data_IF_136118393126
#
_entry.id   IF_136118393126
#
_cell.length_a   1.000
_cell.length_b   1.000
_cell.length_c   1.000
_cell.angle_alpha   90.00
_cell.angle_beta   90.00
_cell.angle_gamma   90.00
#
_symmetry.space_group_name_H-M   'P 1'
#
loop_
_entity.id
_entity.type
_entity.pdbx_description
1 polymer ?
#
# COMPACT_ATOMS: atom_id res chain seq x y z
N UNK A 1 6.13 -7.12 24.83
CA UNK A 1 5.88 -7.28 23.59
C UNK A 1 6.45 -6.72 22.80
N UNK A 2 7.80 -7.14 22.28
CA UNK A 2 8.22 -6.59 20.98
C UNK A 2 7.57 -6.55 19.46
N UNK A 3 7.03 -5.13 19.89
CA UNK A 3 5.93 -4.48 18.67
C UNK A 3 7.10 -4.33 17.65
N UNK A 4 6.20 -6.01 16.89
CA UNK A 4 6.91 -6.34 15.30
C UNK A 4 7.02 -4.92 14.50
N UNK A 5 7.57 -3.94 13.87
CA UNK A 5 7.62 -2.93 13.20
C UNK A 5 6.40 -3.70 12.05
N UNK A 6 5.93 -3.14 11.33
CA UNK A 6 4.95 -3.61 10.27
C UNK A 6 5.95 -2.68 9.42
N UNK A 7 6.03 -3.60 8.34
CA UNK A 7 6.15 -2.86 6.76
C UNK A 7 5.19 -2.84 6.07
N UNK A 8 4.79 -1.21 5.49
CA UNK A 8 3.45 -0.95 4.17
C UNK A 8 4.15 -1.36 3.35
N UNK A 9 3.28 -2.44 2.13
CA UNK A 9 3.50 -1.89 1.22
C UNK A 9 2.23 -1.66 0.46
N UNK A 10 2.15 -1.76 -1.07
CA UNK A 10 1.69 -1.03 -2.36
C UNK A 10 2.18 -2.38 -2.90
N UNK A 11 0.38 -2.72 -3.42
CA UNK A 11 0.15 -3.83 -4.27
C UNK A 11 -0.51 -2.81 -5.44
N UNK A 12 -0.01 -3.21 -7.04
CA UNK A 12 -0.70 -2.73 -7.80
C UNK A 12 -0.78 -3.32 -9.00
N UNK A 13 -2.13 -3.57 -9.65
CA UNK A 13 -2.41 -4.38 -10.76
C UNK A 13 -2.73 -3.59 -11.63
N UNK A 14 -2.12 -3.38 -12.52
CA UNK A 14 -2.02 -1.94 -14.24
C UNK A 14 -2.95 -2.60 -15.22
N UNK A 15 -3.47 -4.24 -15.01
CA UNK A 15 -4.15 -4.64 -15.74
C UNK A 15 -5.57 -4.55 -15.54
N UNK A 16 -5.71 -4.11 -13.76
CA UNK A 16 -7.81 -4.07 -13.40
C UNK A 16 -7.47 -2.21 -12.94
N UNK A 17 -5.98 -1.42 -13.17
CA UNK A 17 -6.16 0.11 -12.51
C UNK A 17 -6.71 -0.25 -11.10
N UNK A 18 -5.93 -1.40 -10.34
CA UNK A 18 -5.72 -1.27 -8.71
C UNK A 18 -5.07 -0.85 -8.07
N UNK A 19 -4.69 0.21 -7.31
CA UNK A 19 -4.01 0.77 -6.55
C UNK A 19 -4.06 -0.26 -4.77
N UNK A 20 -3.98 -0.60 -4.01
CA UNK A 20 -3.94 -1.02 -2.36
C UNK A 20 -2.48 -0.74 -1.55
N UNK A 21 -2.76 -0.24 -0.86
CA UNK A 21 -1.96 -0.20 0.67
C UNK A 21 -1.90 -1.61 1.44
N UNK A 22 -1.03 -2.00 2.12
CA UNK A 22 -1.44 -3.18 2.86
C UNK A 22 -0.07 -3.45 3.54
N UNK A 23 -0.37 -3.91 5.18
CA UNK A 23 0.72 -4.66 5.59
C UNK A 23 0.92 -6.28 5.74
N UNK A 24 2.21 -6.28 5.73
CA UNK A 24 2.86 -7.39 5.99
C UNK A 24 1.62 -8.35 7.22
N UNK A 25 1.42 -8.25 7.88
CA UNK A 25 0.06 -9.28 8.25
C UNK A 25 -0.92 -9.04 7.45
N UNK A 26 -1.66 -8.38 6.42
CA UNK A 26 -2.69 -8.31 5.80
C UNK A 26 -2.57 -9.06 4.49
N UNK A 27 -1.34 -8.81 3.77
CA UNK A 27 -0.24 -9.82 2.74
C UNK A 27 -0.74 -11.38 3.14
N UNK A 28 -0.64 -11.79 4.59
CA UNK A 28 -0.53 -13.24 4.78
C UNK A 28 -2.13 -13.49 5.61
N UNK A 29 -2.78 -12.72 5.80
CA UNK A 29 -3.46 -13.10 6.55
C UNK A 29 -4.93 -12.48 5.91
N UNK A 30 -5.22 -11.54 5.44
CA UNK A 30 -6.23 -11.34 5.20
C UNK A 30 -6.86 -11.10 3.31
N UNK A 31 -7.85 -10.94 2.73
CA UNK A 31 -8.21 -11.19 1.00
C UNK A 31 -7.37 -9.99 0.05
N UNK A 32 -6.28 -9.13 0.87
CA UNK A 32 -5.76 -8.50 0.13
C UNK A 32 -5.40 -8.80 -1.57
N UNK A 33 -4.60 -10.17 -1.50
CA UNK A 33 -4.11 -10.50 -2.72
C UNK A 33 -5.06 -11.06 -3.35
N UNK A 34 -6.47 -11.50 -2.92
CA UNK A 34 -8.07 -11.70 -3.41
C UNK A 34 -8.47 -10.42 -4.70
N UNK A 35 -8.59 -9.17 -3.23
CA UNK A 35 -8.88 -8.18 -3.85
C UNK A 35 -8.05 -7.58 -4.92
N UNK A 36 -6.81 -7.40 -4.77
CA UNK A 36 -6.01 -6.59 -5.75
C UNK A 36 -5.71 -7.66 -6.92
N UNK A 37 -5.26 -8.48 -7.50
CA UNK A 37 -5.15 -9.92 -8.25
C UNK A 37 -6.18 -11.00 -8.90
N UNK A 38 -7.15 -10.60 -8.03
CA UNK A 38 -8.47 -12.02 -7.87
C UNK A 38 -7.96 -13.26 -7.90
N UNK A 39 -6.86 -13.77 -7.20
CA UNK A 39 -6.00 -14.85 -6.71
C UNK A 39 -6.03 -15.38 -5.70
N UNK A 40 -6.37 -16.59 -4.95
CA UNK A 40 -6.40 -17.08 -3.50
C UNK A 40 -4.83 -16.63 -2.46
N UNK A 41 -3.90 -16.84 -2.86
CA UNK A 41 -2.60 -16.45 -2.23
C UNK A 41 -1.76 -15.94 -3.66
N UNK A 42 -0.61 -15.27 -2.42
CA UNK A 42 0.93 -15.41 -2.93
C UNK A 42 1.25 -16.24 -3.79
N UNK A 43 1.16 -17.91 -4.09
CA UNK A 43 1.46 -18.34 -4.60
C UNK A 43 0.76 -18.78 -5.95
N UNK A 44 -0.76 -18.29 -5.80
CA UNK A 44 -1.37 -18.35 -7.35
C UNK A 44 -0.81 -17.02 -7.88
N UNK A 45 -0.61 -15.99 -7.12
CA UNK A 45 0.02 -14.46 -7.72
C UNK A 45 1.39 -14.79 -8.57
N UNK A 46 2.14 -15.78 -7.95
CA UNK A 46 3.09 -16.28 -8.43
C UNK A 46 2.93 -16.45 -10.24
N UNK A 47 2.33 -17.84 -9.60
CA UNK A 47 1.64 -18.28 -11.04
C UNK A 47 1.27 -17.53 -12.01
N UNK A 48 0.00 -16.47 -11.37
CA UNK A 48 0.01 -15.48 -12.65
C UNK A 48 0.71 -14.70 -13.39
N UNK A 49 1.94 -14.09 -12.39
CA UNK A 49 2.90 -13.39 -12.97
C UNK A 49 3.54 -13.99 -14.04
N UNK A 50 3.81 -15.17 -14.22
CA UNK A 50 4.63 -16.29 -15.24
C UNK A 50 3.62 -16.59 -16.17
N UNK A 51 2.32 -16.86 -15.84
CA UNK A 51 1.56 -17.88 -16.88
C UNK A 51 0.48 -16.97 -17.82
N UNK A 52 -0.05 -15.34 -16.90
CA UNK A 52 -1.25 -14.51 -17.21
C UNK A 52 -0.85 -13.18 -18.25
N UNK A 53 -0.51 -13.97 -19.79
CA UNK A 53 -0.23 -12.79 -20.91
C UNK A 53 -0.41 -11.28 -20.48
N UNK A 54 -1.78 -11.06 -20.33
CA UNK A 54 -2.56 -10.09 -20.03
C UNK A 54 -2.29 -9.57 -19.11
N UNK A 55 -2.14 -9.74 -18.18
CA UNK A 55 -1.06 -9.09 -16.62
C UNK A 55 0.04 -8.77 -17.16
N UNK A 56 1.16 -9.62 -17.95
CA UNK A 56 2.21 -9.65 -18.34
C UNK A 56 2.68 -8.52 -19.08
N UNK A 57 1.75 -8.19 -20.19
CA UNK A 57 1.91 -7.05 -21.41
C UNK A 57 1.40 -5.91 -20.21
N UNK A 58 0.26 -6.05 -19.04
CA UNK A 58 0.13 -4.44 -18.81
C UNK A 58 1.54 -4.08 -17.31
N UNK A 59 1.77 -4.99 -17.14
CA UNK A 59 3.32 -4.42 -16.14
C UNK A 59 3.97 -4.09 -16.88
N UNK A 60 4.99 -4.57 -18.38
CA UNK A 60 5.62 -4.51 -19.33
C UNK A 60 5.16 -3.22 -19.65
N UNK A 61 3.96 -2.50 -20.53
CA UNK A 61 3.79 -1.60 -20.79
C UNK A 61 3.41 0.07 -19.54
N UNK A 62 3.46 -0.06 -17.97
CA UNK A 62 3.56 0.29 -16.92
C UNK A 62 4.67 0.88 -16.47
N UNK A 63 5.75 -0.16 -16.69
CA UNK A 63 7.08 -0.21 -16.04
C UNK A 63 8.16 -0.10 -17.43
N UNK A 64 7.78 -0.33 -18.43
CA UNK A 64 8.68 0.00 -19.37
C UNK A 64 9.33 -1.20 -20.01
N UNK A 65 9.36 -2.63 -19.23
CA UNK A 65 10.24 -4.05 -19.51
C UNK A 65 9.80 -4.66 -20.02
N UNK A 66 10.74 -5.69 -20.00
CA UNK A 66 10.53 -6.72 -21.18
C UNK A 66 9.64 -7.53 -19.87
N UNK A 67 9.15 -8.73 -20.24
CA UNK A 67 8.23 -9.44 -19.52
C UNK A 67 9.29 -10.70 -19.50
N UNK A 68 11.07 -11.04 -19.60
CA UNK A 68 11.86 -11.62 -18.73
C UNK A 68 12.40 -10.54 -17.52
N UNK A 69 11.90 -9.54 -17.07
CA UNK A 69 12.53 -8.48 -16.22
C UNK A 69 10.92 -8.56 -14.98
N UNK A 70 9.71 -9.21 -15.39
CA UNK A 70 8.68 -9.39 -14.47
C UNK A 70 9.26 -9.77 -13.61
N UNK A 71 9.21 -9.48 -12.27
CA UNK A 71 9.18 -9.71 -11.02
C UNK A 71 8.09 -9.42 -9.76
N UNK A 72 8.27 -10.54 -8.32
CA UNK A 72 7.06 -9.85 -7.70
C UNK A 72 7.51 -8.59 -7.50
N UNK A 73 8.33 -7.54 -7.37
CA UNK A 73 8.69 -6.57 -7.06
C UNK A 73 8.07 -5.56 -8.01
N UNK A 74 7.59 -5.62 -9.06
CA UNK A 74 7.12 -4.52 -9.75
C UNK A 74 5.32 -4.67 -9.64
N UNK A 75 5.09 -5.12 -8.78
CA UNK A 75 3.78 -5.50 -8.73
C UNK A 75 3.18 -5.40 -6.92
N UNK A 76 4.42 -5.69 -6.33
CA UNK A 76 4.44 -5.65 -4.77
C UNK A 76 5.68 -5.35 -4.30
N UNK A 77 5.28 -4.06 -3.89
CA UNK A 77 6.67 -3.06 -3.26
C UNK A 77 6.44 -2.56 -1.90
N UNK A 78 7.68 -2.46 -1.02
CA UNK A 78 7.28 -1.46 0.30
C UNK A 78 7.00 0.13 -0.31
N UNK A 79 6.01 0.43 0.47
CA UNK A 79 5.45 2.15 -0.23
C UNK A 79 6.42 3.19 0.23
N UNK A 80 6.60 3.66 -0.81
CA UNK A 80 7.04 5.35 -0.33
C UNK A 80 6.58 6.21 0.88
N UNK A 81 7.56 7.44 1.21
CA UNK A 81 7.01 8.46 1.88
C UNK A 81 5.91 9.26 0.90
N UNK A 82 6.42 9.69 0.12
CA UNK A 82 5.06 10.55 -1.15
C UNK A 82 3.80 9.62 -1.28
N UNK A 83 3.86 8.44 -1.59
CA UNK A 83 3.08 7.13 -1.04
C UNK A 83 1.90 7.63 -0.32
N UNK A 84 2.28 7.43 0.73
CA UNK A 84 1.67 7.87 2.21
C UNK A 84 0.84 9.32 2.48
N UNK A 85 1.77 10.14 1.72
CA UNK A 85 0.93 11.40 1.41
C UNK A 85 -0.04 11.56 0.57
N UNK A 86 -0.38 10.76 -0.29
CA UNK A 86 -1.60 10.07 -1.38
C UNK A 86 -2.65 9.57 -0.86
N UNK A 87 -2.31 8.28 -0.05
CA UNK A 87 -2.91 8.11 0.67
C UNK A 87 -3.36 8.77 2.04
N UNK A 88 -3.13 9.74 2.55
CA UNK A 88 -3.95 10.65 3.48
C UNK A 88 -4.99 11.41 2.65
N UNK A 89 -4.60 11.94 1.77
CA UNK A 89 -5.40 13.01 0.45
C UNK A 89 -6.68 12.03 0.32
N UNK A 90 -6.43 10.55 -0.40
CA UNK A 90 -7.56 9.88 0.04
C UNK A 90 -8.40 9.67 0.74
N UNK A 91 -8.03 9.45 1.94
CA UNK A 91 -8.96 9.42 3.29
C UNK A 91 -9.65 10.61 3.61
N UNK A 92 -8.77 12.04 3.50
CA UNK A 92 -9.10 13.01 4.10
C UNK A 92 -10.37 13.37 2.53
N UNK A 93 -10.12 12.87 1.38
CA UNK A 93 -11.66 13.13 0.59
C UNK A 93 -12.54 11.83 0.63
N UNK A 94 -12.22 10.94 1.26
CA UNK A 94 -13.07 9.99 1.46
C UNK A 94 -13.84 10.32 2.62
N UNK A 95 -13.73 11.21 3.71
CA UNK A 95 -14.12 11.34 4.75
C UNK A 95 -15.16 12.67 4.42
N UNK A 96 -14.88 13.47 3.43
CA UNK A 96 -15.51 14.38 3.13
C UNK A 96 -16.55 13.83 1.83
N UNK A 97 -16.38 13.06 1.69
CA UNK A 97 -18.17 12.34 0.43
C UNK A 97 -18.59 11.52 1.55
N UNK A 98 -17.92 10.86 2.27
CA UNK A 98 -19.08 9.95 3.26
C UNK A 98 -19.81 10.56 4.41
N UNK A 99 -19.11 12.51 4.89
CA UNK A 99 -19.80 13.14 5.50
C UNK A 99 -20.79 14.47 4.60
N UNK A 100 -21.80 13.64 3.69
CA UNK A 100 -22.30 14.70 3.31
C UNK A 100 -23.68 15.78 4.35
N UNK A 101 -23.71 15.57 5.79
CA UNK A 101 -23.94 16.31 6.18
C UNK A 101 -23.09 16.19 8.09
N UNK A 102 -22.30 17.55 7.92
CA UNK A 102 -22.00 18.03 8.96
C UNK A 102 -20.73 19.20 8.73
N UNK A 103 -20.66 20.44 9.12
CA UNK A 103 -20.07 21.88 8.74
C UNK A 103 -18.71 21.08 10.20
N UNK A 104 -17.21 21.29 9.57
CA UNK A 104 -16.37 21.97 10.18
C UNK A 104 -16.13 21.05 11.67
N UNK A 105 -15.84 19.91 11.58
CA UNK A 105 -14.85 19.63 12.71
C UNK A 105 -13.75 18.88 11.94
N UNK A 106 -12.61 19.24 11.88
CA UNK A 106 -11.27 18.31 11.61
C UNK A 106 -11.43 17.16 12.78
N UNK A 107 -11.74 16.21 12.24
CA UNK A 107 -12.04 14.80 12.96
C UNK A 107 -10.48 14.57 12.30
N UNK A 108 -9.63 13.98 13.74
CA UNK A 108 -8.42 13.34 13.10
C UNK A 108 -8.56 12.26 11.99
N UNK A 109 -7.63 11.93 11.00
CA UNK A 109 -7.74 11.14 10.11
C UNK A 109 -7.08 9.34 11.58
N UNK A 110 -8.06 8.70 11.58
CA UNK A 110 -7.46 7.61 12.25
C UNK A 110 -6.14 6.71 11.97
N UNK A 111 -5.61 6.39 13.03
CA UNK A 111 -4.15 5.92 12.27
C UNK A 111 -4.19 4.65 11.55
N UNK A 112 -4.06 5.07 10.13
CA UNK A 112 -4.38 3.79 9.40
C UNK A 112 -3.60 2.68 8.96
N UNK A 113 -2.48 2.49 9.96
CA UNK A 113 -1.56 0.95 10.03
C UNK A 113 -1.37 1.00 11.49
N UNK A 114 0.04 0.74 11.80
CA UNK A 114 0.10 0.91 13.31
C UNK A 114 0.73 2.09 13.47
N UNK A 115 1.46 2.53 14.77
CA UNK A 115 2.02 3.89 15.41
C UNK A 115 3.04 3.95 15.11
N UNK A 116 3.64 2.61 14.69
CA UNK A 116 5.03 2.47 14.41
C UNK A 116 5.32 1.60 13.01
N UNK A 117 5.93 2.51 11.48
CA UNK A 117 6.24 1.66 10.29
C UNK A 117 7.16 1.71 9.66
N UNK A 118 7.51 0.67 9.14
CA UNK A 118 8.30 0.65 7.59
C UNK A 118 8.15 1.18 6.73
N UNK A 119 8.87 1.83 5.78
CA UNK A 119 8.72 2.36 4.52
C UNK A 119 9.77 2.31 3.74
N UNK A 120 10.05 2.56 2.58
CA UNK A 120 11.49 2.62 1.55
C UNK A 120 12.70 3.35 2.18
N UNK A 121 12.09 4.30 2.64
CA UNK A 121 12.90 5.51 3.29
C UNK A 121 13.38 5.01 4.65
N UNK A 122 12.20 4.30 5.44
CA UNK A 122 13.17 4.15 6.75
C UNK A 122 12.10 3.71 7.42
N UNK A 123 11.90 3.86 8.95
CA UNK A 123 10.77 3.90 10.39
C UNK A 123 10.22 5.07 10.36
N UNK A 124 9.09 5.32 10.22
CA UNK A 124 7.93 6.37 10.92
C UNK A 124 7.35 5.98 11.93
N UNK A 125 6.97 7.04 12.55
CA UNK A 125 5.85 6.95 13.63
C UNK A 125 5.16 8.31 13.13
N UNK A 126 3.99 8.00 13.85
CA UNK A 126 2.45 8.19 13.34
C UNK A 126 2.60 9.72 13.96
N UNK A 127 1.91 10.50 13.98
CA UNK A 127 1.58 11.66 14.58
C UNK A 127 0.24 12.07 14.50
N UNK A 128 -0.62 12.20 15.66
CA UNK A 128 -2.38 11.95 16.28
C UNK A 128 -2.88 13.88 15.80
N UNK A 129 -1.52 14.74 15.81
CA UNK A 129 -1.67 16.20 15.60
C UNK A 129 -2.00 16.70 14.03
N UNK A 130 -1.17 16.23 13.33
CA UNK A 130 -0.83 16.36 11.79
C UNK A 130 -1.72 15.05 11.37
N UNK A 131 -2.08 13.73 11.93
CA UNK A 131 -2.72 12.72 10.84
C UNK A 131 -1.72 12.42 9.59
N UNK A 132 -0.49 11.89 10.54
CA UNK A 132 1.13 11.81 9.88
C UNK A 132 1.73 11.17 9.79
N UNK A 133 2.63 10.45 8.91
CA UNK A 133 3.77 9.70 9.73
C UNK A 133 4.70 10.81 9.11
N UNK A 134 5.42 10.68 10.82
CA UNK A 134 6.95 11.32 10.80
C UNK A 134 8.18 10.71 10.74
N UNK A 135 9.19 11.06 10.01
CA UNK A 135 10.70 9.85 10.29
C UNK A 135 10.62 10.00 11.38
N UNK A 136 11.00 8.54 11.80
CA UNK A 136 11.66 8.43 13.01
C UNK A 136 13.49 8.45 13.23
N UNK A 137 13.92 9.79 13.25
CA UNK A 137 15.46 10.46 13.39
C UNK A 137 15.60 9.10 14.37
N UNK A 138 16.71 8.36 13.18
CA UNK A 138 18.03 7.68 14.00
C UNK A 138 18.25 8.45 14.91
N UNK A 139 18.72 8.39 16.41
CA UNK A 139 19.39 9.61 16.96
C UNK A 139 21.06 9.15 16.42
N UNK A 140 21.63 10.13 17.08
CA UNK A 140 23.01 10.86 15.97
C UNK A 140 24.36 9.23 16.67
#
# INVERSE_FOLDING_TARGET
MESKIETVYILENPEKNIRKFATGYQLRYDDTIKEVFGVACMHDLTMMLQFNKSFQESICRKDGISESNITLNCIIRIASKDELHHLRKQLVEKMHQDSQLSQENENPIPCPFNSIIKLQEGIFKWDDHNSSYIPMVKGA
#
